data_IF_847375729839
#
_entry.id   IF_847375729839
#
_cell.length_a   1.000
_cell.length_b   1.000
_cell.length_c   1.000
_cell.angle_alpha   90.00
_cell.angle_beta   90.00
_cell.angle_gamma   90.00
#
_symmetry.space_group_name_H-M   'P 1'
#
loop_
_entity.id
_entity.type
_entity.pdbx_description
1 polymer ?
#
# COMPACT_ATOMS: atom_id res chain seq x y z
N UNK A 1 8.35 17.62 8.90
CA UNK A 1 8.08 16.45 8.29
C UNK A 1 7.26 16.19 7.41
N UNK A 2 7.81 15.16 6.25
CA UNK A 2 6.73 15.22 4.86
C UNK A 2 5.46 14.98 4.83
N UNK A 3 4.28 15.22 4.41
CA UNK A 3 3.14 14.62 4.51
C UNK A 3 3.29 13.11 3.98
N UNK A 4 3.68 13.00 2.75
CA UNK A 4 3.80 11.64 2.10
C UNK A 4 4.76 10.58 2.69
N UNK A 5 5.69 11.38 3.62
CA UNK A 5 6.25 10.21 4.44
C UNK A 5 5.49 9.51 5.57
N UNK A 6 4.56 10.63 6.26
CA UNK A 6 3.57 10.14 7.08
C UNK A 6 2.39 8.99 6.73
N UNK A 7 1.93 9.11 5.00
CA UNK A 7 1.39 8.18 4.49
C UNK A 7 2.07 6.75 4.11
N UNK A 8 3.52 6.88 3.55
CA UNK A 8 4.25 5.66 3.95
C UNK A 8 4.48 5.12 5.41
N UNK A 9 4.46 5.86 6.36
CA UNK A 9 4.57 4.95 7.74
C UNK A 9 3.07 4.25 8.48
N UNK A 10 2.21 5.23 7.87
CA UNK A 10 0.63 4.67 7.90
C UNK A 10 0.53 3.47 7.18
N UNK A 11 1.15 3.11 6.02
CA UNK A 11 1.04 2.03 4.80
C UNK A 11 2.16 1.18 5.46
N UNK A 12 2.89 1.22 5.98
CA UNK A 12 4.43 0.89 7.04
C UNK A 12 5.14 -0.03 5.41
N UNK A 13 5.61 1.40 4.81
CA UNK A 13 6.62 1.46 4.38
C UNK A 13 7.84 1.66 4.98
N UNK A 14 8.03 1.09 5.44
CA UNK A 14 9.14 0.98 6.64
C UNK A 14 9.93 -0.81 6.68
N UNK A 15 11.13 -1.00 7.27
CA UNK A 15 11.32 -2.24 7.90
C UNK A 15 9.84 -2.88 7.88
N UNK A 16 9.20 -3.89 7.76
CA UNK A 16 8.22 -4.37 8.37
C UNK A 16 9.14 -5.54 9.08
N UNK A 17 8.85 -5.38 10.16
CA UNK A 17 8.84 -6.27 11.48
C UNK A 17 8.40 -7.76 10.76
N UNK A 18 9.21 -8.65 10.61
CA UNK A 18 9.43 -9.88 9.89
C UNK A 18 7.76 -10.49 9.19
N UNK A 19 7.05 -10.27 8.37
CA UNK A 19 6.19 -11.29 7.86
C UNK A 19 6.70 -12.67 7.81
N UNK A 20 7.22 -13.82 8.57
CA UNK A 20 8.12 -14.52 8.54
C UNK A 20 9.27 -14.58 9.28
N UNK A 21 8.76 -14.84 10.83
CA UNK A 21 9.61 -15.76 11.70
C UNK A 21 8.72 -17.37 11.05
N UNK A 22 9.40 -18.35 10.38
CA UNK A 22 8.96 -19.73 10.58
C UNK A 22 9.61 -19.92 11.96
N UNK A 23 8.89 -19.52 12.91
CA UNK A 23 8.83 -20.26 14.08
C UNK A 23 9.33 -21.63 13.66
N UNK A 24 10.53 -22.32 13.92
CA UNK A 24 10.89 -24.12 13.72
C UNK A 24 10.06 -24.41 14.55
N UNK A 25 9.18 -24.83 14.05
CA UNK A 25 8.58 -25.87 14.42
C UNK A 25 9.37 -27.24 15.04
N UNK A 26 9.58 -27.48 16.68
CA UNK A 26 10.35 -28.65 16.99
C UNK A 26 9.52 -29.32 16.38
N UNK A 27 10.74 -30.10 15.00
CA UNK A 27 10.59 -31.59 14.72
C UNK A 27 11.25 -32.34 15.60
N UNK A 28 10.42 -33.50 16.76
CA UNK A 28 11.16 -34.45 16.70
C UNK A 28 11.31 -35.71 15.54
N UNK A 29 13.12 -35.97 15.70
CA UNK A 29 13.37 -37.28 14.57
C UNK A 29 13.02 -38.52 15.93
N UNK A 30 12.16 -39.33 15.18
CA UNK A 30 13.70 -40.45 14.24
C UNK A 30 13.44 -41.16 13.11
N UNK A 31 14.46 -41.41 12.41
CA UNK A 31 14.50 -42.50 11.32
C UNK A 31 13.67 -43.26 10.71
N UNK A 32 14.24 -43.43 9.31
CA UNK A 32 13.97 -44.48 8.42
C UNK A 32 13.30 -44.39 7.36
N UNK A 33 12.97 -44.85 6.12
CA UNK A 33 13.36 -45.97 5.14
C UNK A 33 12.45 -45.21 3.72
N UNK A 34 12.98 -45.82 2.51
CA UNK A 34 12.99 -44.85 1.25
C UNK A 34 12.20 -45.97 0.47
N UNK A 35 10.71 -44.76 0.01
CA UNK A 35 10.31 -45.21 -1.68
C UNK A 35 8.91 -44.74 -1.68
N UNK A 36 8.71 -43.82 -2.74
CA UNK A 36 7.60 -43.73 -3.25
C UNK A 36 6.84 -42.65 -4.00
N UNK A 37 7.37 -42.36 -5.56
CA UNK A 37 6.09 -41.62 -6.37
C UNK A 37 6.22 -40.05 -6.32
N UNK A 38 7.00 -39.54 -7.57
CA UNK A 38 6.97 -37.71 -7.36
C UNK A 38 5.26 -37.40 -8.07
N UNK A 39 4.72 -37.32 -6.60
CA UNK A 39 2.99 -36.64 -7.10
C UNK A 39 3.29 -34.92 -7.34
N UNK A 40 2.85 -34.32 -8.49
CA UNK A 40 3.00 -33.02 -8.59
C UNK A 40 2.79 -32.16 -7.72
N UNK A 41 3.13 -31.66 -6.72
CA UNK A 41 2.73 -30.81 -5.22
C UNK A 41 2.36 -29.59 -6.50
N UNK A 42 1.07 -28.63 -6.43
CA UNK A 42 0.57 -27.56 -6.62
C UNK A 42 1.60 -26.84 -6.08
N UNK A 43 2.71 -25.88 -7.12
CA UNK A 43 2.71 -24.90 -6.28
C UNK A 43 1.77 -23.99 -5.45
N UNK A 44 2.23 -23.88 -4.28
CA UNK A 44 1.76 -22.66 -3.17
C UNK A 44 1.84 -21.14 -4.53
N UNK A 45 1.84 -20.73 -5.66
CA UNK A 45 1.73 -19.37 -6.63
C UNK A 45 2.58 -18.14 -5.42
N UNK A 46 3.75 -18.30 -6.11
CA UNK A 46 4.92 -17.19 -5.29
C UNK A 46 4.57 -16.05 -4.34
N UNK A 47 4.55 -16.40 -3.03
CA UNK A 47 4.62 -15.37 -2.59
C UNK A 47 5.12 -14.06 -2.71
N UNK A 48 5.13 -13.54 -3.89
CA UNK A 48 6.02 -12.19 -4.21
C UNK A 48 5.83 -11.23 -3.01
N UNK A 49 6.13 -11.79 -1.69
CA UNK A 49 6.27 -10.94 -0.27
C UNK A 49 7.29 -10.19 -0.10
N UNK A 50 7.88 -9.19 -1.11
CA UNK A 50 8.37 -7.92 -0.68
C UNK A 50 7.63 -6.36 -0.91
N UNK A 51 7.06 -6.46 -1.60
CA UNK A 51 5.86 -5.08 -2.15
C UNK A 51 4.96 -4.93 -1.10
N UNK A 52 5.07 -3.99 -0.46
CA UNK A 52 3.97 -3.66 0.43
C UNK A 52 2.20 -3.31 -0.21
N UNK A 53 1.62 -4.61 -0.27
CA UNK A 53 0.19 -4.42 -0.78
C UNK A 53 -0.87 -3.00 -0.22
N UNK A 54 -0.63 -2.02 -0.84
CA UNK A 54 -1.12 -0.84 -0.90
C UNK A 54 -2.53 -1.00 -0.70
N UNK A 55 -3.33 -1.43 -1.95
CA UNK A 55 -4.53 -1.91 -1.42
C UNK A 55 -4.82 -2.68 -0.77
N UNK A 56 -4.79 -4.23 -0.14
CA UNK A 56 -5.13 -4.29 0.61
C UNK A 56 -4.96 -3.81 2.04
N UNK A 57 -3.95 -2.92 2.04
CA UNK A 57 -3.63 -2.23 3.51
C UNK A 57 -5.37 -0.78 3.25
N UNK A 58 -5.02 0.02 2.31
CA UNK A 58 -6.30 0.63 2.32
C UNK A 58 -7.40 0.35 2.34
N UNK A 59 -7.77 -1.19 1.65
CA UNK A 59 -9.13 -1.69 1.82
C UNK A 59 -9.39 -2.96 3.45
N UNK A 60 -8.19 -2.46 3.84
CA UNK A 60 -8.64 -3.20 5.43
C UNK A 60 -8.98 -2.13 6.03
N UNK A 61 -8.40 -0.76 6.14
CA UNK A 61 -8.24 0.26 6.57
C UNK A 61 -9.63 1.03 6.63
N UNK A 62 -9.99 1.16 4.79
CA UNK A 62 -11.47 1.47 4.58
C UNK A 62 -12.41 1.02 5.23
N UNK A 63 -12.54 -0.26 5.16
CA UNK A 63 -13.50 -0.97 5.71
C UNK A 63 -13.46 -1.25 7.50
N UNK A 64 -12.27 -0.74 8.10
CA UNK A 64 -12.72 -0.76 9.44
C UNK A 64 -13.13 1.13 9.78
N UNK A 65 -13.00 1.62 8.49
CA UNK A 65 -13.65 3.35 8.88
C UNK A 65 -15.26 2.76 8.93
N UNK A 66 -16.05 3.76 9.84
CA UNK A 66 -17.34 3.66 9.55
C UNK A 66 -17.90 4.68 8.38
N UNK A 67 -17.39 4.91 7.57
CA UNK A 67 -17.58 5.81 6.90
C UNK A 67 -17.72 5.58 5.01
N UNK A 68 -18.19 5.11 4.45
CA UNK A 68 -17.85 4.71 3.47
C UNK A 68 -17.38 5.72 2.19
N UNK A 69 -15.88 5.20 2.32
CA UNK A 69 -14.57 6.53 1.62
C UNK A 69 -14.25 5.77 0.47
N UNK A 70 -14.09 6.83 -0.69
CA UNK A 70 -13.70 6.07 -2.19
C UNK A 70 -12.09 6.29 -2.27
N UNK A 71 -10.97 5.63 -1.54
CA UNK A 71 -9.77 6.51 -1.83
C UNK A 71 -9.44 5.93 -3.06
N UNK A 72 -9.85 4.94 -4.10
CA UNK A 72 -9.27 4.88 -5.60
C UNK A 72 -9.69 5.81 -6.48
N UNK A 73 -10.73 6.76 -6.19
CA UNK A 73 -10.45 7.95 -7.12
C UNK A 73 -10.80 9.44 -5.99
N UNK A 74 -10.95 9.23 -4.59
CA UNK A 74 -10.45 10.86 -3.95
C UNK A 74 -9.24 10.64 -3.15
N UNK A 75 -8.14 11.26 -3.72
CA UNK A 75 -7.12 11.81 -2.40
C UNK A 75 -7.44 12.23 -0.79
N UNK A 76 -8.68 12.55 -1.36
CA UNK A 76 -9.44 13.26 0.15
C UNK A 76 -9.86 11.96 1.14
N UNK A 77 -10.68 11.31 0.82
CA UNK A 77 -10.47 9.87 1.40
C UNK A 77 -9.78 8.73 1.50
N UNK A 78 -8.89 8.80 0.72
CA UNK A 78 -7.57 7.99 1.00
C UNK A 78 -6.56 9.11 2.04
N UNK A 79 -6.45 10.27 2.17
CA UNK A 79 -5.86 10.88 3.96
C UNK A 79 -7.22 9.99 4.74
N UNK A 80 -8.41 10.35 4.76
CA UNK A 80 -9.60 9.95 5.71
C UNK A 80 -9.09 8.12 6.43
N UNK A 81 -8.65 7.46 5.41
CA UNK A 81 -8.95 6.12 5.81
C UNK A 81 -7.58 6.00 6.10
N UNK A 82 -6.69 6.76 6.55
CA UNK A 82 -5.00 6.62 7.19
C UNK A 82 -5.06 7.82 8.14
N UNK A 83 -6.34 8.37 8.54
CA UNK A 83 -6.38 8.64 9.81
C UNK A 83 -5.34 9.74 9.60
N UNK A 84 -5.51 10.51 8.41
CA UNK A 84 -4.77 12.01 8.32
C UNK A 84 -5.88 13.07 8.29
N UNK A 85 -5.69 14.42 8.38
CA UNK A 85 -6.19 15.38 8.19
C UNK A 85 -6.37 15.30 6.91
N UNK A 86 -7.65 15.53 6.22
CA UNK A 86 -8.02 15.80 5.23
C UNK A 86 -8.32 16.92 4.27
N UNK A 87 -7.46 17.74 5.16
CA UNK A 87 -7.49 19.13 4.79
C UNK A 87 -7.02 20.33 3.62
N UNK A 88 -7.79 21.11 3.24
CA UNK A 88 -6.65 22.12 1.91
C UNK A 88 -5.54 22.20 2.44
N UNK A 89 -4.95 22.31 3.53
CA UNK A 89 -3.66 22.67 4.06
C UNK A 89 -2.61 21.36 3.96
N UNK A 90 -3.47 20.02 4.17
CA UNK A 90 -2.48 18.95 3.93
C UNK A 90 -2.50 18.48 2.15
N UNK A 91 -3.63 18.82 1.12
CA UNK A 91 -3.43 18.70 0.06
C UNK A 91 -2.70 19.51 -0.43
N UNK A 92 -2.47 21.25 -0.16
CA UNK A 92 -1.61 21.71 -0.52
C UNK A 92 -0.32 21.34 0.08
N UNK A 93 0.38 20.83 0.86
CA UNK A 93 1.62 20.65 1.62
C UNK A 93 2.24 19.42 0.72
N UNK A 94 1.20 18.51 0.11
CA UNK A 94 1.57 16.76 -0.32
C UNK A 94 1.54 17.64 -1.92
N UNK A 95 0.98 18.50 -2.39
CA UNK A 95 1.02 18.89 -4.01
C UNK A 95 2.45 20.17 -3.80
N UNK A 96 2.63 20.49 -3.00
CA UNK A 96 4.05 21.26 -2.95
C UNK A 96 5.00 20.29 -3.15
N UNK A 97 5.17 19.51 -2.03
CA UNK A 97 6.03 18.13 -1.64
C UNK A 97 6.20 17.41 -3.03
N UNK A 98 5.30 17.24 -3.67
CA UNK A 98 5.61 16.35 -4.94
C UNK A 98 5.56 17.39 -6.16
N UNK A 99 5.38 18.66 -6.32
CA UNK A 99 5.89 19.17 -7.54
C UNK A 99 4.68 19.37 -8.19
N UNK A 100 3.62 19.71 -7.62
CA UNK A 100 2.39 19.48 -8.14
C UNK A 100 1.71 21.45 -9.39
N UNK A 101 1.95 20.77 -10.98
CA UNK A 101 2.21 22.22 -11.53
C UNK A 101 0.88 23.58 -11.14
N UNK A 102 1.30 24.65 -11.12
CA UNK A 102 0.09 25.84 -10.87
C UNK A 102 -0.82 25.77 -11.63
N UNK A 103 -0.64 25.08 -12.83
CA UNK A 103 -1.93 25.05 -13.90
C UNK A 103 -3.15 24.12 -13.00
N UNK A 104 -2.13 23.03 -12.49
CA UNK A 104 -3.03 22.22 -12.07
C UNK A 104 -3.81 22.86 -10.50
N UNK A 105 -3.08 23.38 -9.95
CA UNK A 105 -3.32 24.24 -8.72
C UNK A 105 -4.47 25.05 -8.70
N UNK A 106 -4.88 25.97 -9.75
CA UNK A 106 -5.91 26.90 -10.08
C UNK A 106 -6.96 25.91 -10.13
N UNK A 107 -7.43 25.04 -10.57
CA UNK A 107 -8.32 23.85 -10.75
C UNK A 107 -8.29 22.63 -9.91
N UNK A 108 -9.15 23.14 -8.34
CA UNK A 108 -9.21 21.77 -8.16
C UNK A 108 -9.35 20.45 -7.83
N UNK A 109 -10.35 20.03 -8.97
CA UNK A 109 -10.52 19.00 -9.43
C UNK A 109 -9.21 18.17 -10.43
N UNK A 110 -8.76 19.16 -11.18
CA UNK A 110 -7.90 18.62 -11.75
C UNK A 110 -6.66 18.29 -10.76
N UNK A 111 -6.78 19.36 -9.91
CA UNK A 111 -5.31 19.09 -8.78
C UNK A 111 -5.24 17.88 -7.74
N UNK A 112 -6.62 17.22 -7.40
CA UNK A 112 -7.32 16.32 -6.92
C UNK A 112 -6.62 15.18 -7.33
N UNK A 113 -7.38 15.30 -8.65
CA UNK A 113 -6.50 13.67 -9.82
C UNK A 113 -5.74 13.87 -10.03
N UNK A 114 -4.14 14.89 -10.45
CA UNK A 114 -3.61 14.86 -10.12
C UNK A 114 -2.46 14.31 -9.40
N UNK A 115 -3.24 14.93 -8.01
CA UNK A 115 -2.44 14.52 -6.59
C UNK A 115 -2.56 13.09 -6.30
N UNK A 116 -3.75 12.64 -6.66
CA UNK A 116 -3.95 10.93 -6.02
C UNK A 116 -3.57 10.28 -7.20
N UNK A 117 -3.07 10.54 -8.45
CA UNK A 117 -2.17 9.25 -9.49
C UNK A 117 -1.11 9.95 -9.08
N UNK A 118 0.02 11.07 -8.60
CA UNK A 118 1.24 11.38 -8.03
C UNK A 118 1.19 10.00 -6.91
N UNK A 119 0.21 10.49 -6.10
CA UNK A 119 0.67 9.80 -4.51
C UNK A 119 0.91 8.11 -5.22
N UNK A 120 -0.13 7.65 -5.49
CA UNK A 120 0.16 6.03 -6.11
C UNK A 120 1.01 5.97 -6.65
N UNK A 121 1.47 6.43 -7.57
CA UNK A 121 2.68 6.90 -8.85
C UNK A 121 3.83 6.63 -7.91
N UNK A 122 4.17 7.43 -6.76
CA UNK A 122 5.38 7.86 -5.97
C UNK A 122 5.08 6.68 -4.89
N UNK A 123 3.89 5.77 -4.47
CA UNK A 123 3.63 4.68 -3.41
C UNK A 123 4.68 3.18 -4.50
N UNK A 124 3.74 3.45 -5.18
CA UNK A 124 4.24 2.31 -6.54
C UNK A 124 6.35 2.03 -6.45
N UNK A 125 6.35 3.74 -6.72
CA UNK A 125 7.99 3.60 -7.15
C UNK A 125 9.09 3.29 -5.18
N UNK A 126 8.22 3.39 -4.34
CA UNK A 126 8.78 3.03 -3.64
C UNK A 126 8.47 1.43 -2.81
N UNK A 127 7.72 0.87 -3.61
CA UNK A 127 8.17 -0.68 -3.76
C UNK A 127 6.68 -1.39 -3.09
N UNK A 128 5.56 -0.34 -3.36
CA UNK A 128 4.21 -0.44 -3.12
C UNK A 128 3.33 -1.51 -4.61
N UNK A 129 3.02 -2.33 -4.17
CA UNK A 129 1.71 -2.98 -5.28
C UNK A 129 0.63 -2.20 -5.42
N UNK A 130 0.80 -2.12 -6.39
CA UNK A 130 -0.66 -0.78 -6.94
C UNK A 130 -1.07 -1.44 -8.49
N UNK A 131 -1.99 -2.14 -8.23
CA UNK A 131 -2.44 -2.76 -9.93
C UNK A 131 -3.15 -1.45 -10.68
N UNK A 132 -2.84 -1.38 -11.99
CA UNK A 132 -2.35 -0.33 -13.36
C UNK A 132 -4.06 0.01 -13.30
N UNK A 133 -4.95 -0.60 -12.49
CA UNK A 133 -5.75 0.25 -12.67
C UNK A 133 -6.42 1.02 -12.10
N UNK A 134 -5.91 2.11 -10.96
CA UNK A 134 -5.66 2.73 -10.00
C UNK A 134 -4.47 3.88 -10.87
N UNK A 135 -3.95 3.07 -11.66
CA UNK A 135 -2.46 4.10 -11.91
C UNK A 135 -3.34 4.57 -13.05
N UNK A 136 -4.14 4.45 -13.46
CA UNK A 136 -5.09 4.70 -15.15
C UNK A 136 -5.50 6.54 -15.01
#
# INVERSE_FOLDING_TARGET
>A
MSFFSAILEKLGFGPPAQPGAPAPAPAPAPASTPSTQPVPIPAPAGAALSAVDVVAKLEGLAASNPQKLDWKGSIVDLLKVLGLESSLEARKGLATELGCPKEKMNDSAQMNLWLHKTVLQKLAENGGNIPKELLG
#
